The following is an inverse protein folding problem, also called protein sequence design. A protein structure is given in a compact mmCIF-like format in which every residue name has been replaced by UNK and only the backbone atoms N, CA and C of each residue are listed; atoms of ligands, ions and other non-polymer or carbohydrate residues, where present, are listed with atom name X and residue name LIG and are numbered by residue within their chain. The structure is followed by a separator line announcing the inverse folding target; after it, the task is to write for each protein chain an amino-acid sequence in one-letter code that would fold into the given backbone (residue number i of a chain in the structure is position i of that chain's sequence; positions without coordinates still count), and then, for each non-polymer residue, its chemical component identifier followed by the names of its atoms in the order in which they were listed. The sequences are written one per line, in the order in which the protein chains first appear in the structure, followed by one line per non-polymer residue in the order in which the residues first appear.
data_IF_930796786552
#
_entry.id   IF_930796786552
#
_cell.length_a   1.000
_cell.length_b   1.000
_cell.length_c   1.000
_cell.angle_alpha   90.00
_cell.angle_beta   90.00
_cell.angle_gamma   90.00
#
_symmetry.space_group_name_H-M   'P 1'
#
loop_
_entity.id
_entity.type
_entity.pdbx_description
1 polymer ?
#
# COMPACT_ATOMS: atom_id res chain seq x y z
N UNK A 1 -12.83 -0.27 -4.76
CA UNK A 1 -11.70 -0.61 -3.62
C UNK A 1 -12.34 -1.71 -2.83
N UNK A 2 -12.08 -2.79 -3.01
CA UNK A 2 -12.27 -4.34 -1.99
C UNK A 2 -11.82 -4.22 -0.74
N UNK A 3 -12.42 -3.29 0.44
CA UNK A 3 -11.52 -2.62 1.29
C UNK A 3 -11.20 -3.99 2.54
N UNK A 4 -10.56 -4.10 3.20
CA UNK A 4 -10.24 -4.27 4.56
C UNK A 4 -10.50 -3.77 5.65
N UNK A 5 -10.80 -2.52 5.40
CA UNK A 5 -11.13 -1.33 6.25
C UNK A 5 -12.49 -1.33 6.48
N UNK A 6 -13.11 -2.10 6.14
CA UNK A 6 -14.68 -2.29 6.34
C UNK A 6 -14.90 -4.22 6.87
N UNK A 7 -16.46 -4.27 7.50
CA UNK A 7 -16.09 -5.28 7.92
C UNK A 7 -16.52 -6.31 6.79
N UNK A 8 -15.62 -7.27 6.89
CA UNK A 8 -15.75 -8.50 5.61
C UNK A 8 -17.00 -8.98 5.87
N UNK A 9 -17.31 -8.91 4.62
CA UNK A 9 -18.91 -10.13 3.84
C UNK A 9 -18.36 -11.75 3.89
N UNK A 10 -17.54 -11.83 3.62
CA UNK A 10 -16.88 -13.25 3.18
C UNK A 10 -15.33 -13.56 3.70
N UNK A 11 -15.18 -14.43 4.72
CA UNK A 11 -14.08 -14.66 5.51
C UNK A 11 -13.16 -15.69 4.42
N UNK A 12 -13.52 -16.08 3.28
CA UNK A 12 -12.90 -16.94 2.41
C UNK A 12 -12.39 -16.87 1.21
N UNK A 13 -13.37 -16.18 0.47
CA UNK A 13 -13.70 -15.89 -0.84
C UNK A 13 -13.67 -14.30 -0.98
N UNK A 14 -12.52 -14.03 -2.07
CA UNK A 14 -12.59 -12.32 -2.30
C UNK A 14 -13.27 -12.21 -3.27
N UNK A 15 -13.49 -10.92 -4.13
CA UNK A 15 -15.17 -10.74 -5.36
C UNK A 15 -14.18 -11.36 -6.23
N UNK A 16 -14.90 -12.29 -7.48
CA UNK A 16 -14.52 -12.27 -8.36
C UNK A 16 -14.09 -11.08 -9.13
N UNK A 17 -13.45 -10.41 -9.29
CA UNK A 17 -13.26 -9.02 -9.85
C UNK A 17 -12.93 -8.92 -11.53
N UNK A 18 -13.29 -10.37 -12.22
CA UNK A 18 -13.05 -10.30 -13.79
C UNK A 18 -14.50 -10.46 -14.17
N UNK A 19 -15.68 -10.83 -13.09
CA UNK A 19 -17.16 -10.39 -14.08
C UNK A 19 -17.49 -8.67 -13.53
N UNK A 20 -16.78 -8.07 -13.37
CA UNK A 20 -16.85 -6.40 -14.01
C UNK A 20 -15.93 -5.63 -14.64
N UNK A 21 -16.65 -4.68 -15.22
CA UNK A 21 -16.08 -3.52 -15.98
C UNK A 21 -15.30 -2.10 -15.28
N UNK A 22 -15.71 -2.41 -14.43
CA UNK A 22 -15.51 -1.13 -13.25
C UNK A 22 -13.85 -1.69 -12.37
N UNK A 23 -13.01 -1.05 -12.56
CA UNK A 23 -11.28 -1.72 -12.14
C UNK A 23 -11.52 -1.43 -10.35
N UNK A 24 -10.82 -2.73 -10.28
CA UNK A 24 -10.53 -2.96 -8.50
C UNK A 24 -9.26 -2.76 -7.79
N UNK A 25 -9.14 -1.99 -6.91
CA UNK A 25 -8.08 -2.06 -6.09
C UNK A 25 -8.28 -2.62 -5.70
N UNK A 26 -7.05 -3.59 -4.10
CA UNK A 26 -6.97 -4.64 -3.23
C UNK A 26 -6.24 -3.65 -2.54
N UNK A 27 -6.15 -4.28 -1.03
CA UNK A 27 -4.80 -4.17 -0.25
C UNK A 27 -4.24 -5.67 -0.52
N UNK A 28 -2.52 -5.08 0.30
CA UNK A 28 -1.76 -6.39 0.52
C UNK A 28 -0.93 -6.10 1.33
N UNK A 29 -0.32 -6.82 2.24
CA UNK A 29 0.90 -6.98 3.47
C UNK A 29 2.07 -7.16 2.40
N UNK A 30 1.85 -8.49 1.55
CA UNK A 30 3.01 -9.08 0.97
C UNK A 30 2.76 -9.62 -0.79
N UNK A 31 3.91 -9.53 -1.17
CA UNK A 31 3.87 -9.97 -2.51
C UNK A 31 3.22 -11.26 -3.22
N UNK A 32 2.91 -12.67 -1.64
CA UNK A 32 2.21 -13.49 -2.46
C UNK A 32 0.55 -12.96 -2.40
N UNK A 33 0.22 -12.05 -1.42
CA UNK A 33 -0.89 -11.54 -1.14
C UNK A 33 -1.26 -10.83 -2.31
N UNK A 34 -0.44 -9.47 -2.75
CA UNK A 34 -0.74 -9.08 -4.49
C UNK A 34 -1.15 -9.72 -5.64
N UNK A 35 -0.51 -11.05 -5.47
CA UNK A 35 -0.36 -11.57 -6.67
C UNK A 35 -1.90 -12.77 -6.94
N UNK A 36 -2.29 -12.72 -4.95
CA UNK A 36 -3.40 -13.72 -5.38
C UNK A 36 -4.65 -12.82 -6.02
N UNK A 37 -4.50 -11.22 -5.28
CA UNK A 37 -5.72 -10.57 -6.15
C UNK A 37 -5.65 -9.97 -7.10
N UNK A 38 -4.46 -9.70 -7.94
CA UNK A 38 -4.27 -10.05 -9.15
C UNK A 38 -4.70 -10.66 -10.10
N UNK A 39 -4.18 -11.92 -9.58
CA UNK A 39 -5.11 -13.39 -10.22
C UNK A 39 -6.37 -12.85 -10.06
N UNK A 40 -6.81 -12.64 -8.88
CA UNK A 40 -8.92 -12.31 -8.74
C UNK A 40 -9.21 -11.32 -9.65
N UNK A 41 -8.38 -10.49 -10.48
CA UNK A 41 -9.08 -9.15 -11.34
C UNK A 41 -8.38 -8.20 -10.09
N UNK A 42 -7.89 -8.00 -9.78
CA UNK A 42 -7.04 -6.19 -9.55
C UNK A 42 -6.39 -5.83 -10.23
N UNK A 43 -7.26 -4.28 -10.56
CA UNK A 43 -6.43 -3.48 -11.53
C UNK A 43 -5.32 -2.45 -10.48
N UNK A 44 -5.17 -2.65 -9.36
CA UNK A 44 -4.12 -2.06 -8.70
C UNK A 44 -4.32 -2.24 -7.46
N UNK A 45 -3.17 -2.57 -7.02
CA UNK A 45 -2.67 -3.35 -5.73
C UNK A 45 -2.42 -1.77 -5.03
N UNK A 46 -2.67 -1.84 -3.23
CA UNK A 46 -1.79 -0.33 -2.22
C UNK A 46 -1.49 -1.63 -1.37
N UNK A 47 -0.76 -0.95 -0.02
CA UNK A 47 -0.37 -1.84 0.67
C UNK A 47 -1.96 -1.83 1.74
N UNK A 48 -2.00 -2.48 2.56
CA UNK A 48 -2.80 -2.26 3.44
C UNK A 48 -2.26 -0.93 4.96
N UNK A 49 -1.24 -1.11 5.08
CA UNK A 49 -0.95 -0.07 6.34
C UNK A 49 -1.87 -0.54 7.41
N UNK A 50 -1.83 0.33 8.81
CA UNK A 50 -2.65 0.39 9.88
C UNK A 50 -3.81 1.88 9.83
N UNK A 51 -4.93 1.39 8.86
CA UNK A 51 -5.70 2.60 8.58
C UNK A 51 -5.91 3.08 9.73
N UNK A 52 -6.27 4.94 10.30
CA UNK A 52 -6.66 5.71 11.06
C UNK A 52 -5.92 5.91 12.14
N UNK A 53 -4.58 5.78 12.18
CA UNK A 53 -4.10 5.47 13.40
C UNK A 53 -2.44 6.53 13.26
N UNK A 54 -2.27 7.13 11.47
CA UNK A 54 -1.28 8.36 11.86
C UNK A 54 -0.06 7.94 11.61
N UNK A 55 0.11 6.20 11.93
CA UNK A 55 1.44 5.69 11.99
C UNK A 55 1.49 5.13 10.51
N UNK A 56 2.59 5.26 9.91
CA UNK A 56 2.97 5.14 8.14
C UNK A 56 4.18 3.79 8.32
N UNK A 57 4.28 3.26 9.59
CA UNK A 57 5.17 2.19 9.98
C UNK A 57 4.93 0.99 9.48
N UNK A 58 3.70 0.52 9.58
CA UNK A 58 2.74 -0.38 8.86
C UNK A 58 2.76 -0.64 7.03
N UNK A 59 3.01 0.57 6.96
CA UNK A 59 2.80 0.80 4.97
C UNK A 59 3.88 0.54 4.82
N UNK A 60 5.07 1.39 5.62
CA UNK A 60 6.53 1.32 5.13
C UNK A 60 6.41 -0.55 4.91
N UNK A 61 6.30 -0.92 6.00
CA UNK A 61 7.06 -2.79 6.33
C UNK A 61 6.53 -3.59 5.05
N UNK A 62 5.02 -3.44 4.65
CA UNK A 62 4.35 -3.60 3.20
C UNK A 62 5.16 -3.39 2.13
N UNK A 63 4.88 -2.27 1.63
CA UNK A 63 5.91 -1.96 0.86
C UNK A 63 7.57 -2.12 0.95
N UNK A 64 8.02 -2.18 1.92
CA UNK A 64 9.57 -3.07 1.79
C UNK A 64 9.73 -4.67 1.48
N UNK A 65 8.77 -5.16 1.83
CA UNK A 65 8.06 -6.86 2.18
C UNK A 65 7.78 -6.81 0.52
N UNK A 66 6.97 -6.34 0.05
CA UNK A 66 6.62 -6.61 -1.38
C UNK A 66 8.09 -6.06 -2.41
N UNK A 67 8.33 -5.22 -2.12
CA UNK A 67 9.52 -4.97 -3.41
C UNK A 67 11.11 -5.62 -2.87
N UNK A 68 10.99 -5.97 -1.98
CA UNK A 68 12.11 -7.04 -1.40
C UNK A 68 11.64 -8.28 -2.52
N UNK A 69 11.00 -8.79 -2.14
CA UNK A 69 9.94 -10.09 -2.81
C UNK A 69 10.31 -10.26 -4.05
N UNK A 70 9.47 -8.92 -4.55
CA UNK A 70 10.47 -8.25 -6.43
C UNK A 70 11.45 -8.68 -6.77
N UNK A 71 12.13 -8.36 -5.84
CA UNK A 71 13.47 -8.23 -6.52
C UNK A 71 14.57 -9.47 -6.25
N UNK A 72 13.94 -10.10 -5.66
CA UNK A 72 14.59 -11.54 -5.19
C UNK A 72 13.87 -12.28 -6.20
N UNK A 73 12.60 -12.36 -6.72
CA UNK A 73 12.23 -13.14 -8.00
C UNK A 73 13.26 -12.90 -9.01
N UNK A 74 13.35 -11.35 -9.22
CA UNK A 74 14.16 -10.65 -10.73
C UNK A 74 15.54 -11.75 -10.81
N UNK A 75 16.03 -12.15 -9.44
CA UNK A 75 17.84 -12.62 -9.18
C UNK A 75 17.41 -14.19 -9.15
N UNK A 76 16.56 -14.89 -9.38
CA UNK A 76 16.13 -16.16 -9.31
C UNK A 76 16.47 -16.44 -11.06
N UNK A 77 16.71 -17.73 -11.14
CA UNK A 77 16.51 -18.43 -12.33
C UNK A 77 15.39 -19.01 -12.75
N UNK A 78 15.07 -18.74 -13.70
CA UNK A 78 13.72 -19.84 -14.58
C UNK A 78 13.25 -20.56 -13.30
N UNK A 79 14.11 -21.92 -13.05
CA UNK A 79 13.83 -23.11 -12.54
C UNK A 79 13.52 -23.03 -11.24
N UNK A 80 14.22 -22.13 -10.80
CA UNK A 80 13.49 -21.45 -9.45
C UNK A 80 12.43 -21.16 -8.93
N UNK A 81 11.77 -20.35 -9.93
CA UNK A 81 10.62 -20.00 -10.09
C UNK A 81 9.42 -20.53 -9.52
N UNK A 82 9.43 -22.03 -10.00
CA UNK A 82 8.57 -23.09 -9.36
C UNK A 82 7.94 -22.74 -8.29
N UNK A 83 9.50 -22.99 -6.82
CA UNK A 83 9.12 -23.26 -5.56
C UNK A 83 8.81 -22.00 -5.24
N UNK A 84 9.62 -20.83 -5.73
CA UNK A 84 9.29 -19.50 -5.49
C UNK A 84 7.16 -18.99 -5.29
N UNK A 85 6.88 -19.31 -6.81
CA UNK A 85 4.91 -19.46 -6.83
C UNK A 85 4.57 -20.40 -5.69
N UNK A 86 4.84 -21.37 -5.38
CA UNK A 86 4.34 -22.33 -4.65
C UNK A 86 4.28 -21.73 -3.20
N UNK A 87 5.45 -21.26 -2.46
CA UNK A 87 5.88 -20.70 -1.30
C UNK A 87 5.04 -19.11 -1.04
N UNK A 88 5.06 -18.33 -2.07
CA UNK A 88 4.00 -16.91 -2.79
C UNK A 88 2.46 -17.31 -2.53
N UNK A 89 2.15 -18.58 -2.66
CA UNK A 89 0.80 -18.97 -3.17
C UNK A 89 0.19 -18.59 -4.27
N UNK A 90 0.87 -18.21 -5.27
CA UNK A 90 0.59 -17.28 -6.53
C UNK A 90 0.57 -18.49 -7.55
N UNK A 91 -0.12 -17.62 -8.84
CA UNK A 91 -0.04 -18.34 -10.14
C UNK A 91 1.53 -18.37 -10.75
N UNK A 92 2.10 -19.30 -10.88
CA UNK A 92 3.17 -19.46 -11.77
C UNK A 92 3.56 -18.31 -12.80
N UNK A 93 2.73 -18.08 -13.98
CA UNK A 93 3.17 -16.94 -14.80
C UNK A 93 2.93 -16.03 -14.40
N UNK A 94 2.00 -15.58 -13.39
CA UNK A 94 1.79 -14.32 -12.54
C UNK A 94 3.37 -13.89 -12.03
N UNK A 95 3.93 -14.74 -11.71
CA UNK A 95 5.00 -15.01 -10.75
C UNK A 95 6.31 -14.66 -11.64
N UNK A 96 6.29 -15.42 -13.39
CA UNK A 96 7.38 -15.41 -14.11
C UNK A 96 7.24 -13.56 -14.51
N UNK A 97 6.46 -13.30 -14.80
CA UNK A 97 6.24 -12.07 -15.44
C UNK A 97 6.80 -11.07 -14.13
N UNK A 98 6.36 -11.14 -13.06
CA UNK A 98 7.46 -10.35 -12.00
C UNK A 98 8.37 -10.40 -12.23
N UNK A 99 9.26 -11.83 -12.13
CA UNK A 99 10.49 -11.71 -12.23
C UNK A 99 11.15 -11.35 -13.38
N UNK A 100 10.78 -11.50 -14.44
CA UNK A 100 11.08 -10.73 -15.62
C UNK A 100 11.12 -9.55 -16.22
N UNK A 101 10.14 -8.57 -15.33
CA UNK A 101 10.02 -7.31 -15.39
C UNK A 101 10.72 -6.45 -14.29
N UNK A 102 10.82 -7.45 -13.11
CA UNK A 102 11.21 -6.48 -11.64
C UNK A 102 10.37 -5.66 -11.07
N UNK A 103 8.63 -5.98 -11.68
CA UNK A 103 7.28 -4.76 -11.19
C UNK A 103 6.28 -5.33 -10.93
N UNK A 104 5.38 -5.38 -10.58
CA UNK A 104 4.32 -5.58 -10.62
C UNK A 104 3.46 -5.51 -12.03
N UNK A 105 2.99 -6.07 -12.86
CA UNK A 105 1.62 -5.73 -13.99
C UNK A 105 0.74 -4.13 -13.61
N UNK A 106 0.29 -4.51 -12.22
CA UNK A 106 -0.49 -3.29 -11.93
C UNK A 106 0.65 -2.03 -11.12
N UNK A 107 -0.15 -0.71 -10.77
CA UNK A 107 0.11 0.47 -10.01
C UNK A 107 0.11 -0.41 -8.76
N UNK A 108 1.23 0.37 -8.18
CA UNK A 108 1.09 0.04 -6.25
C UNK A 108 0.96 1.46 -5.68
N UNK A 109 -0.17 1.41 -4.88
CA UNK A 109 0.11 2.38 -3.97
C UNK A 109 0.59 2.30 -2.78
N UNK A 110 0.60 3.28 -1.92
CA UNK A 110 0.51 3.13 -0.35
C UNK A 110 -0.67 3.83 0.31
N UNK A 111 -1.32 2.56 1.05
CA UNK A 111 -2.40 3.26 2.16
C UNK A 111 -1.83 3.26 3.28
N UNK A 112 -2.72 3.73 4.28
CA UNK A 112 -2.44 3.29 5.79
C UNK A 112 -1.76 4.24 6.44
N UNK A 113 -1.61 4.62 8.03
CA UNK A 113 -0.97 5.54 8.50
C UNK A 113 -0.18 7.38 7.94
N UNK A 114 -0.46 7.73 6.56
CA UNK A 114 0.25 8.60 6.49
C UNK A 114 -0.40 10.07 6.50
N UNK A 115 0.15 10.82 7.56
CA UNK A 115 -0.46 11.53 8.22
C UNK A 115 0.32 13.30 7.78
N UNK A 116 1.35 13.05 7.14
CA UNK A 116 2.43 14.56 6.83
C UNK A 116 2.82 14.25 5.16
N UNK A 117 3.36 15.57 4.66
CA UNK A 117 4.02 15.87 3.41
C UNK A 117 5.11 14.89 3.48
N UNK A 118 5.63 14.92 4.79
CA UNK A 118 6.91 14.00 4.86
C UNK A 118 7.13 12.27 4.53
N UNK A 119 5.45 12.02 5.09
CA UNK A 119 5.39 10.61 4.79
C UNK A 119 4.94 10.16 3.52
N UNK A 120 4.17 11.42 3.12
CA UNK A 120 4.14 11.21 1.62
C UNK A 120 4.61 11.02 0.84
N UNK A 121 5.97 11.55 0.76
CA UNK A 121 7.40 11.93 0.01
C UNK A 121 7.99 10.65 0.21
N UNK A 122 8.13 10.44 1.47
CA UNK A 122 8.52 9.10 1.80
C UNK A 122 8.35 8.05 1.04
N UNK A 123 6.94 7.39 1.02
CA UNK A 123 6.77 6.32 0.06
C UNK A 123 6.52 6.49 -1.25
N UNK A 124 6.26 7.65 -1.64
CA UNK A 124 6.86 7.72 -3.12
C UNK A 124 8.71 7.48 -3.44
N UNK A 125 9.07 7.95 -2.28
CA UNK A 125 10.82 7.26 -2.03
C UNK A 125 11.17 6.26 -2.07
N UNK A 126 10.26 5.32 -1.27
CA UNK A 126 10.50 3.93 -1.42
C UNK A 126 9.98 3.36 -2.51
N UNK A 127 9.33 4.03 -3.56
CA UNK A 127 9.05 3.20 -4.90
C UNK A 127 7.96 3.03 -4.91
N UNK A 128 6.65 3.82 -4.46
CA UNK A 128 5.31 3.44 -4.43
C UNK A 128 5.10 4.46 -5.91
N UNK A 129 3.70 4.16 -6.32
CA UNK A 129 3.10 4.90 -8.03
C UNK A 129 2.23 5.95 -7.50
N UNK A 130 2.31 6.13 -5.99
CA UNK A 130 1.22 7.06 -5.88
C UNK A 130 0.33 6.67 -4.04
N UNK A 131 0.04 8.03 -3.78
CA UNK A 131 -0.13 7.09 -2.17
C UNK A 131 -2.40 7.77 -1.76
N UNK A 132 -2.62 6.48 -1.03
CA UNK A 132 -3.87 7.11 -0.49
C UNK A 132 -4.15 8.08 1.07
N UNK A 133 -4.69 8.80 0.85
CA UNK A 133 -4.71 9.54 2.60
C UNK A 133 -6.27 9.63 2.39
N UNK A 134 -6.22 9.25 4.00
CA UNK A 134 -7.70 10.02 4.58
C UNK A 134 -7.98 10.66 5.90
N UNK A 135 -7.58 10.11 6.94
CA UNK A 135 -7.66 9.98 8.29
C UNK A 135 -7.16 11.92 8.33
N UNK A 136 -5.34 11.40 7.97
CA UNK A 136 -4.00 12.36 8.01
C UNK A 136 -4.96 13.75 7.60
N UNK A 137 -5.28 14.12 6.46
CA UNK A 137 -6.50 15.46 5.87
C UNK A 137 -7.46 15.51 6.90
N UNK A 138 -8.35 14.63 6.90
CA UNK A 138 -9.95 15.37 7.43
C UNK A 138 -10.18 15.27 9.07
N UNK A 139 -8.69 14.19 9.76
CA UNK A 139 -8.82 14.55 11.66
C UNK A 139 -7.64 15.44 11.57
N UNK A 140 -7.28 16.62 10.80
CA UNK A 140 -5.81 17.44 10.82
C UNK A 140 -6.85 18.92 11.32
N UNK A 141 -6.25 19.56 11.83
CA UNK A 141 -6.80 21.08 12.57
C UNK A 141 -6.57 21.95 10.99
N UNK A 142 -6.15 22.00 10.12
CA UNK A 142 -6.25 22.13 8.50
C UNK A 142 -6.38 21.46 7.20
N UNK A 143 -7.67 20.72 7.62
CA UNK A 143 -7.86 19.67 5.89
C UNK A 143 -7.64 20.37 4.64
N UNK A 144 -7.92 21.54 4.46
CA UNK A 144 -7.60 22.20 2.99
C UNK A 144 -6.05 22.30 2.80
N UNK A 145 -5.40 23.11 3.29
CA UNK A 145 -4.13 23.01 3.44
C UNK A 145 -3.40 21.71 3.36
N UNK A 146 -3.85 21.34 4.73
CA UNK A 146 -3.11 19.32 4.18
C UNK A 146 -3.05 18.53 2.93
N UNK A 147 -4.54 18.86 2.75
CA UNK A 147 -4.65 18.30 1.57
C UNK A 147 -3.50 18.72 0.30
N UNK A 148 -3.32 19.89 0.03
CA UNK A 148 -2.82 20.63 -0.26
C UNK A 148 -0.88 20.64 -0.78
N UNK A 149 -0.61 20.87 0.66
CA UNK A 149 0.68 20.24 0.98
C UNK A 149 0.92 18.51 0.85
N UNK A 150 0.10 17.73 1.30
CA UNK A 150 0.00 16.31 1.09
C UNK A 150 0.35 15.81 -0.68
N UNK A 151 -0.43 16.46 -1.62
CA UNK A 151 -0.08 16.67 -3.11
C UNK A 151 1.05 16.92 -3.62
N UNK A 152 1.33 18.60 -2.88
CA UNK A 152 3.04 19.07 -3.37
C UNK A 152 3.55 18.17 -2.97
N UNK A 153 3.85 17.69 -1.77
CA UNK A 153 4.80 17.14 -1.53
C UNK A 153 5.03 15.32 -2.37
N UNK A 154 3.77 14.76 -2.64
CA UNK A 154 3.73 13.84 -3.60
C UNK A 154 4.14 13.67 -4.94
N UNK A 155 4.39 15.01 -5.27
CA UNK A 155 4.07 15.46 -6.65
C UNK A 155 5.65 15.47 -6.64
N UNK A 156 6.30 16.32 -5.92
CA UNK A 156 7.52 16.67 -5.62
C UNK A 156 8.63 16.31 -4.36
N UNK A 157 8.57 14.91 -4.25
CA UNK A 157 8.85 13.80 -3.33
C UNK A 157 10.40 13.83 -3.26
N UNK A 158 11.12 14.33 -4.37
CA UNK A 158 12.51 14.34 -4.31
C UNK A 158 13.50 15.79 -3.96
N UNK A 159 12.37 16.35 -3.77
CA UNK A 159 13.13 17.89 -3.63
C UNK A 159 12.59 18.37 -2.38
N UNK A 160 13.68 18.31 -1.34
CA UNK A 160 13.53 18.78 0.32
C UNK A 160 13.10 19.83 0.29
N UNK A 161 13.61 21.59 -0.12
CA UNK A 161 13.05 22.38 -0.47
C UNK A 161 11.50 22.58 -0.23
N UNK A 162 10.52 21.75 -1.80
CA UNK A 162 9.22 21.98 -1.88
C UNK A 162 8.98 21.14 -0.68
N UNK A 163 9.11 20.03 0.04
CA UNK A 163 8.55 19.54 0.70
C UNK A 163 8.47 20.40 2.43
N UNK A 164 9.78 21.07 2.62
CA UNK A 164 10.21 21.66 3.87
C UNK A 164 9.09 22.43 4.34
N UNK A 165 9.02 23.36 2.33
CA UNK A 165 7.83 24.37 2.50
C UNK A 165 6.74 24.07 2.59
N UNK A 166 5.92 22.96 1.97
CA UNK A 166 5.14 22.54 1.97
C UNK A 166 4.60 21.65 3.71
N UNK A 167 5.15 21.34 4.39
CA UNK A 167 5.64 21.07 5.91
C UNK A 167 4.82 22.47 6.43
N UNK A 168 5.28 23.81 6.28
CA UNK A 168 5.02 25.01 7.54
C UNK A 168 3.77 25.22 7.86
N UNK A 169 3.47 25.57 8.88
CA UNK A 169 1.86 26.24 9.16
C UNK A 169 1.00 25.57 8.81
N UNK A 170 1.11 23.91 8.74
CA UNK A 170 -0.17 23.52 8.58
C UNK A 170 -1.24 22.78 9.78
N UNK A 171 -1.07 23.74 10.74
CA UNK A 171 -1.88 23.56 12.02
C UNK A 171 -1.00 21.87 12.58
N UNK A 172 -2.59 21.81 14.06
CA UNK A 172 -2.03 20.38 14.38
C UNK A 172 -2.40 19.21 13.31
N UNK A 173 -1.65 18.13 13.51
CA UNK A 173 -1.69 17.05 13.07
C UNK A 173 -2.76 16.17 13.42
N UNK A 174 -3.13 15.21 12.76
CA UNK A 174 -4.53 14.02 13.83
C UNK A 174 -3.46 13.44 14.44
N UNK A 175 -4.21 13.34 16.05
CA UNK A 175 -3.59 12.71 16.68
C UNK A 175 -3.00 11.15 16.47
N UNK A 176 -2.00 10.85 16.86
CA UNK A 176 -1.52 9.48 16.39
C UNK A 176 -1.89 8.32 17.17
N UNK A 177 -2.26 7.42 16.88
CA UNK A 177 -2.45 5.98 17.73
C UNK A 177 -1.33 4.96 18.09
N UNK A 178 -0.74 4.52 18.42
CA UNK A 178 0.41 4.03 18.78
C UNK A 178 -0.49 2.28 18.03
N UNK A 179 0.59 1.80 16.97
CA UNK A 179 -0.41 0.47 16.51
C UNK A 179 0.10 -0.44 17.79
N UNK A 180 1.35 -0.87 18.97
CA UNK A 180 1.09 -1.56 19.71
C UNK A 180 -0.21 -1.70 20.46
N UNK A 181 -0.67 -0.54 20.67
CA UNK A 181 -1.58 -0.54 21.97
C UNK A 181 -3.29 -0.71 21.28
N UNK A 182 -3.02 -1.22 19.97
CA UNK A 182 -4.14 -1.71 19.53
C UNK A 182 -4.26 -2.79 19.38
N UNK A 183 -5.58 -3.56 20.23
CA UNK A 183 -5.65 -5.04 20.08
C UNK A 183 -5.09 -5.78 18.61
N UNK A 184 -5.12 -7.04 18.67
CA UNK A 184 -4.53 -7.98 17.32
C UNK A 184 -5.97 -8.15 16.95
N UNK A 185 -7.46 -8.18 17.31
CA UNK A 185 -8.01 -8.43 16.68
C UNK A 185 -9.07 -6.73 15.67
N UNK A 186 -8.21 -6.01 16.39
CA UNK A 186 -8.55 -4.56 15.82
C UNK A 186 -7.70 -4.17 14.95
N UNK A 187 -6.56 -4.79 14.58
CA UNK A 187 -5.73 -4.43 13.35
C UNK A 187 -6.65 -4.76 11.92
N UNK A 188 -6.32 -3.02 11.07
CA UNK A 188 -6.55 -3.46 10.06
C UNK A 188 -5.12 -4.37 8.98
N UNK A 189 -4.61 -3.79 9.15
CA UNK A 189 -3.11 -4.67 8.70
C UNK A 189 -3.30 -5.97 8.40
N UNK A 190 -3.77 -6.74 9.97
CA UNK A 190 -3.67 -7.96 9.65
C UNK A 190 -4.84 -8.81 9.06
N UNK A 191 -6.04 -7.75 9.00
CA UNK A 191 -6.98 -8.24 7.90
C UNK A 191 -7.27 -8.86 6.67
N UNK A 192 -7.77 -9.61 6.46
CA UNK A 192 -7.37 -10.31 4.87
C UNK A 192 -6.66 -11.43 4.65
N UNK A 193 -6.78 -12.37 3.35
CA UNK A 193 -6.18 -13.93 3.82
C UNK A 193 -5.53 -13.66 2.38
#
# INVERSE_FOLDING_TARGET
DESEVLTPADYVHHIDKWNFKVPFVCGATNLGEALRRINEGAAMIRSKGEAGTGDVSNATGHMRQIRAAIAKLAALPEDELYVAAKELQAPYELVKEVAAAGKLPVVLFTAGGIATPADAAMMMQLGADGVFVGSGIFKSGNPAQRAAAVVKATTFFDDPDVIAKASRGLGEAMVGINVDEIPQPHRLSERGW
#
